data_IF_981911820181
#
_entry.id   IF_981911820181
#
_cell.length_a   1.000
_cell.length_b   1.000
_cell.length_c   1.000
_cell.angle_alpha   90.00
_cell.angle_beta   90.00
_cell.angle_gamma   90.00
#
_symmetry.space_group_name_H-M   'P 1'
#
loop_
_entity.id
_entity.type
_entity.pdbx_description
1 polymer ?
#
# COMPACT_ATOMS: atom_id res chain seq x y z
N UNK A 1 13.05 -4.44 -29.73
CA UNK A 1 12.75 -2.96 -29.20
C UNK A 1 12.86 -3.55 -27.66
N UNK A 2 13.84 -2.46 -27.36
CA UNK A 2 14.63 -2.12 -25.92
C UNK A 2 13.68 -1.79 -24.86
N UNK A 3 13.31 -2.78 -24.11
CA UNK A 3 12.19 -2.30 -23.07
C UNK A 3 13.18 -1.85 -21.62
N UNK A 4 12.73 0.10 -21.26
CA UNK A 4 13.12 0.62 -20.43
C UNK A 4 12.06 0.55 -19.42
N UNK A 5 12.71 1.02 -18.14
CA UNK A 5 11.90 1.27 -17.18
C UNK A 5 10.70 2.23 -16.83
N UNK A 6 11.07 3.10 -18.02
CA UNK A 6 9.69 4.39 -18.04
C UNK A 6 8.69 3.60 -18.49
N UNK A 7 8.88 3.28 -19.52
CA UNK A 7 7.46 2.22 -20.80
C UNK A 7 7.14 1.47 -19.49
N UNK A 8 7.84 0.28 -18.73
CA UNK A 8 7.15 -0.27 -17.84
C UNK A 8 6.25 0.54 -16.66
N UNK A 9 7.02 1.47 -16.29
CA UNK A 9 5.82 2.51 -15.57
C UNK A 9 5.08 3.05 -15.73
N UNK A 10 5.05 3.22 -17.23
CA UNK A 10 3.97 4.05 -17.95
C UNK A 10 2.85 2.90 -18.14
N UNK A 11 2.69 1.73 -18.36
CA UNK A 11 2.17 0.65 -18.71
C UNK A 11 1.80 0.46 -17.02
N UNK A 12 2.22 0.61 -16.33
CA UNK A 12 1.50 0.21 -14.94
C UNK A 12 0.45 1.39 -14.37
N UNK A 13 0.94 2.22 -14.71
CA UNK A 13 0.08 3.78 -14.54
C UNK A 13 -0.80 3.71 -15.58
N UNK A 14 -0.90 3.55 -16.80
CA UNK A 14 -2.09 3.27 -17.34
C UNK A 14 -2.87 2.19 -16.91
N UNK A 15 -2.72 1.24 -16.64
CA UNK A 15 -3.47 -0.30 -16.06
C UNK A 15 -4.19 0.45 -14.56
N UNK A 16 -3.33 1.06 -13.64
CA UNK A 16 -3.77 1.72 -12.62
C UNK A 16 -4.59 2.79 -13.07
N UNK A 17 -4.77 3.33 -14.05
CA UNK A 17 -5.59 4.32 -13.82
C UNK A 17 -7.34 3.75 -14.88
N UNK A 18 -7.08 2.42 -15.19
CA UNK A 18 -8.15 1.82 -16.22
C UNK A 18 -9.35 1.10 -15.05
N UNK A 19 -8.35 1.40 -13.44
CA UNK A 19 -8.71 0.55 -12.19
C UNK A 19 -9.02 1.72 -11.27
N UNK A 20 -8.85 3.05 -11.52
CA UNK A 20 -8.65 4.40 -10.71
C UNK A 20 -9.41 4.02 -9.01
N UNK A 21 -10.83 3.68 -9.00
CA UNK A 21 -11.93 3.33 -8.17
C UNK A 21 -11.42 2.18 -7.18
N UNK A 22 -11.16 1.40 -8.09
CA UNK A 22 -10.34 0.10 -6.89
C UNK A 22 -9.23 0.86 -5.91
N UNK A 23 -8.00 1.42 -6.80
CA UNK A 23 -7.15 1.66 -6.42
C UNK A 23 -7.08 3.05 -5.55
N UNK A 24 -8.16 3.68 -5.42
CA UNK A 24 -8.97 4.57 -4.51
C UNK A 24 -9.42 4.31 -3.39
N UNK A 25 -10.14 2.94 -3.79
CA UNK A 25 -10.59 2.60 -2.11
C UNK A 25 -9.38 1.76 -1.17
N UNK A 26 -8.45 1.33 -1.97
CA UNK A 26 -7.32 0.70 -1.15
C UNK A 26 -6.61 1.50 -0.47
N UNK A 27 -6.00 3.36 -1.15
CA UNK A 27 -6.00 3.95 -0.96
C UNK A 27 -6.08 4.94 0.26
N UNK A 28 -7.93 4.53 0.30
CA UNK A 28 -8.34 5.44 1.42
C UNK A 28 -8.11 4.36 3.04
N UNK A 29 -8.15 2.89 2.45
CA UNK A 29 -8.13 1.54 3.64
C UNK A 29 -6.46 2.10 4.12
N UNK A 30 -5.56 2.37 3.70
CA UNK A 30 -4.14 2.73 4.08
C UNK A 30 -4.04 3.88 4.42
N UNK A 31 -4.47 4.88 4.44
CA UNK A 31 -4.78 5.91 5.05
C UNK A 31 -5.33 5.94 6.20
N UNK A 32 -6.04 5.26 6.05
CA UNK A 32 -7.32 4.95 7.66
C UNK A 32 -6.34 4.28 8.75
N UNK A 33 -5.55 3.05 8.16
CA UNK A 33 -4.26 2.46 9.20
C UNK A 33 -3.22 3.22 9.12
N UNK A 34 -2.70 4.07 8.62
CA UNK A 34 -1.98 5.49 8.97
C UNK A 34 -2.47 6.07 9.86
N UNK A 35 -3.76 6.94 9.59
CA UNK A 35 -4.33 7.79 10.51
C UNK A 35 -4.20 6.80 12.12
N UNK A 36 -4.77 5.75 12.21
CA UNK A 36 -4.56 5.37 13.29
C UNK A 36 -3.18 5.10 14.51
N UNK A 37 -2.45 5.13 13.31
CA UNK A 37 -0.95 4.90 13.69
C UNK A 37 -0.94 6.94 14.45
N UNK A 38 -1.50 7.44 13.39
CA UNK A 38 -0.80 8.63 13.57
C UNK A 38 -1.29 9.49 14.93
N UNK A 39 -2.75 8.84 14.83
CA UNK A 39 -3.44 9.25 16.49
C UNK A 39 -3.40 8.48 17.72
N UNK A 40 -2.61 7.45 17.37
CA UNK A 40 -1.93 6.63 18.74
C UNK A 40 -0.42 7.18 18.60
N UNK A 41 -0.14 7.97 18.24
CA UNK A 41 1.35 7.92 18.47
C UNK A 41 1.34 9.71 19.22
N UNK A 42 -0.11 10.02 19.44
CA UNK A 42 -0.47 10.90 20.32
C UNK A 42 -0.24 10.63 22.06
N UNK A 43 -0.35 9.50 22.51
CA UNK A 43 -0.65 9.22 23.50
C UNK A 43 0.55 7.57 23.94
N UNK A 44 1.04 7.25 23.19
CA UNK A 44 1.98 5.85 22.92
C UNK A 44 2.57 5.69 22.03
N UNK A 45 3.89 4.93 22.28
CA UNK A 45 4.61 4.69 21.57
C UNK A 45 4.41 3.71 20.63
N UNK A 46 4.31 4.02 19.57
CA UNK A 46 4.27 3.12 18.38
C UNK A 46 4.61 3.31 17.29
N UNK A 47 5.16 2.64 16.21
CA UNK A 47 5.79 2.62 15.04
C UNK A 47 5.35 1.98 14.01
N UNK A 48 4.86 1.29 13.93
CA UNK A 48 4.48 0.52 13.09
C UNK A 48 2.92 0.54 12.64
N UNK A 49 2.34 0.10 11.79
CA UNK A 49 1.39 0.13 10.75
C UNK A 49 1.39 -1.61 10.32
N UNK A 50 0.41 -2.03 10.69
CA UNK A 50 -0.45 -3.61 10.29
C UNK A 50 -1.15 -3.71 8.88
N UNK A 51 -0.88 -4.08 7.47
CA UNK A 51 -1.74 -3.98 6.33
C UNK A 51 -2.30 -5.50 6.14
N UNK A 52 -3.54 -6.03 6.31
CA UNK A 52 -3.15 -7.36 6.18
C UNK A 52 -4.40 -7.09 4.93
N UNK A 53 -3.86 -8.11 3.57
CA UNK A 53 -4.28 -7.84 2.34
C UNK A 53 -5.53 -8.31 1.86
N UNK A 54 -6.10 -9.04 2.29
CA UNK A 54 -7.68 -9.51 2.41
C UNK A 54 -8.07 -8.47 3.38
N UNK A 55 -8.17 -7.74 4.65
CA UNK A 55 -9.29 -6.72 4.48
C UNK A 55 -9.00 -5.61 3.78
N UNK A 56 -7.90 -5.19 3.21
CA UNK A 56 -8.05 -4.07 2.20
C UNK A 56 -8.78 -4.62 0.62
N UNK A 57 -8.55 -6.05 0.25
CA UNK A 57 -9.53 -6.49 -0.66
C UNK A 57 -11.26 -6.53 -0.45
N UNK A 58 -10.94 -6.79 0.76
CA UNK A 58 -12.51 -6.89 1.53
C UNK A 58 -13.36 -5.23 1.31
N UNK A 59 -12.12 -4.61 2.15
CA UNK A 59 -12.88 -2.57 2.11
C UNK A 59 -13.17 -2.90 0.57
N UNK A 60 -12.23 -2.31 -0.56
CA UNK A 60 -12.63 -2.59 -1.24
C UNK A 60 -13.85 -2.96 -2.44
N UNK A 61 -13.70 -4.18 -2.11
CA UNK A 61 -15.28 -5.35 -2.26
C UNK A 61 -16.82 -4.61 -1.70
N UNK A 62 -16.68 -4.56 -0.36
CA UNK A 62 -17.15 -3.84 0.32
C UNK A 62 -18.22 -1.89 -0.15
N UNK A 63 -17.55 -1.70 -1.00
CA UNK A 63 -17.02 -0.63 -1.83
C UNK A 63 -17.86 -0.85 -3.06
N UNK A 64 -17.96 -1.84 -3.54
CA UNK A 64 -18.64 -2.08 -4.91
C UNK A 64 -17.45 -2.53 -6.17
N UNK A 65 -15.89 -2.47 -5.35
CA UNK A 65 -14.88 -2.28 -6.35
C UNK A 65 -14.23 -3.51 -6.30
N UNK A 66 -14.00 -4.20 -7.38
CA UNK A 66 -13.09 -5.45 -7.27
C UNK A 66 -12.66 -5.61 -8.40
N UNK A 67 -11.41 -5.98 -8.89
CA UNK A 67 -10.66 -6.37 -9.98
C UNK A 67 -11.27 -8.12 -10.39
N UNK A 68 -11.04 -7.84 -11.96
CA UNK A 68 -12.00 -9.38 -12.83
C UNK A 68 -11.35 -10.66 -12.50
N UNK A 69 -10.31 -10.30 -12.42
CA UNK A 69 -9.23 -11.33 -12.50
C UNK A 69 -8.54 -11.47 -10.53
N UNK A 70 -8.83 -12.64 -9.68
CA UNK A 70 -8.53 -12.57 -8.52
C UNK A 70 -6.84 -12.81 -7.95
N UNK A 71 -6.10 -13.53 -9.00
CA UNK A 71 -4.35 -13.32 -9.40
C UNK A 71 -3.93 -12.36 -9.38
N UNK A 72 -4.57 -11.81 -9.93
CA UNK A 72 -4.02 -9.92 -10.62
C UNK A 72 -4.26 -8.99 -9.49
N UNK A 73 -5.77 -9.08 -8.90
CA UNK A 73 -6.58 -8.31 -7.64
C UNK A 73 -5.62 -8.28 -5.80
N UNK A 74 -4.67 -9.64 -6.01
CA UNK A 74 -4.23 -9.97 -4.61
C UNK A 74 -2.34 -9.18 -5.39
N UNK A 75 -1.99 -9.30 -5.88
CA UNK A 75 -0.56 -8.66 -6.81
C UNK A 75 -1.18 -7.20 -7.23
N UNK A 76 -2.17 -7.24 -7.71
CA UNK A 76 -2.05 -5.60 -8.00
C UNK A 76 -2.39 -4.98 -6.39
N UNK A 77 -3.06 -4.93 -5.47
CA UNK A 77 -3.30 -4.83 -4.30
C UNK A 77 -1.81 -4.44 -3.50
N UNK A 78 -1.15 -5.69 -3.13
CA UNK A 78 0.09 -5.61 -2.44
C UNK A 78 0.97 -4.89 -3.01
N UNK A 79 1.31 -4.30 -4.64
CA UNK A 79 1.81 -3.70 -5.26
C UNK A 79 1.76 -2.09 -4.60
N UNK A 80 0.50 -2.01 -4.96
CA UNK A 80 0.06 -0.60 -4.86
C UNK A 80 0.26 -0.45 -2.97
N UNK A 81 -0.17 -1.14 -2.31
CA UNK A 81 0.24 -0.66 -0.96
C UNK A 81 1.49 -0.51 -0.79
N UNK A 82 2.57 -1.29 -1.58
CA UNK A 82 3.87 -1.39 -1.16
C UNK A 82 4.14 0.16 -1.42
N UNK A 83 3.98 0.52 -2.94
CA UNK A 83 4.11 1.79 -3.17
C UNK A 83 3.78 2.72 -2.66
N UNK A 84 2.43 2.74 -2.29
CA UNK A 84 1.77 3.86 -1.26
C UNK A 84 2.62 4.17 0.05
N UNK A 85 2.91 3.29 0.73
CA UNK A 85 3.93 3.19 2.17
C UNK A 85 5.13 4.25 1.81
N UNK A 86 5.76 3.44 0.84
CA UNK A 86 7.08 4.18 0.46
C UNK A 86 7.45 6.15 0.38
N UNK A 87 6.09 6.17 -0.88
CA UNK A 87 5.39 6.97 -0.79
C UNK A 87 5.13 8.19 0.59
N UNK A 88 4.67 7.59 1.37
CA UNK A 88 4.64 8.35 2.23
C UNK A 88 5.75 8.36 3.29
N UNK A 89 7.20 7.45 2.97
CA UNK A 89 8.28 7.40 3.35
C UNK A 89 8.58 6.43 4.76
N UNK A 90 7.41 5.56 4.70
CA UNK A 90 7.44 4.54 6.25
C UNK A 90 8.78 3.37 5.05
N UNK A 91 9.26 2.68 6.27
CA UNK A 91 9.64 1.60 6.10
C UNK A 91 9.41 0.10 6.08
N UNK A 92 9.18 -0.23 4.56
CA UNK A 92 8.20 -1.67 4.60
C UNK A 92 9.16 -2.56 5.05
N UNK A 93 8.80 -3.63 5.76
CA UNK A 93 9.89 -4.72 6.15
C UNK A 93 9.33 -6.09 5.04
N UNK A 94 10.32 -6.78 4.76
CA UNK A 94 10.28 -7.91 3.82
C UNK A 94 9.98 -8.84 4.33
N UNK A 95 8.75 -9.44 3.45
CA UNK A 95 8.03 -10.45 3.65
C UNK A 95 8.47 -12.06 4.59
N UNK A 96 9.24 -11.75 4.26
CA UNK A 96 9.79 -13.19 4.99
C UNK A 96 10.14 -12.91 6.93
N UNK A 97 9.56 -12.08 7.14
CA UNK A 97 9.80 -11.87 8.74
C UNK A 97 8.38 -11.51 8.91
N UNK A 98 7.30 -11.44 7.96
CA UNK A 98 5.80 -10.85 8.37
C UNK A 98 4.77 -12.29 8.02
N UNK A 99 3.78 -12.28 8.28
CA UNK A 99 2.67 -13.19 8.02
C UNK A 99 2.91 -12.95 6.21
N UNK A 100 2.49 -13.88 5.63
CA UNK A 100 2.25 -14.00 4.30
C UNK A 100 1.10 -13.24 3.40
N UNK A 101 0.39 -13.03 3.95
CA UNK A 101 -0.95 -11.55 3.74
C UNK A 101 -0.70 -11.10 4.09
N UNK A 102 0.52 -10.08 5.38
CA UNK A 102 0.81 -8.70 5.59
C UNK A 102 1.78 -8.31 5.68
N UNK A 103 1.38 -6.59 5.43
CA UNK A 103 2.72 -6.12 5.08
C UNK A 103 2.81 -5.08 6.11
N UNK A 104 4.33 -5.05 6.40
CA UNK A 104 4.40 -3.92 7.75
C UNK A 104 5.56 -3.08 7.49
N UNK A 105 5.12 -1.86 7.73
CA UNK A 105 5.33 -0.56 7.28
C UNK A 105 5.82 0.03 9.09
N UNK A 106 6.76 0.58 8.76
CA UNK A 106 7.26 1.13 10.35
C UNK A 106 7.87 2.66 9.67
N UNK A 107 8.02 3.59 10.89
CA UNK A 107 8.40 5.25 10.53
C UNK A 107 9.81 4.58 10.43
N UNK A 108 10.36 5.63 9.54
CA UNK A 108 11.42 5.34 8.96
C UNK A 108 12.28 6.78 9.96
N UNK A 109 12.95 6.74 11.01
CA UNK A 109 13.78 7.31 11.38
C UNK A 109 14.70 7.88 10.49
N UNK A 110 15.61 6.88 10.51
CA UNK A 110 16.81 6.86 9.25
C UNK A 110 16.85 8.16 7.93
N UNK A 111 15.53 8.05 7.58
CA UNK A 111 15.33 8.99 6.81
C UNK A 111 15.03 10.54 6.79
N UNK A 112 15.83 10.82 7.89
CA UNK A 112 16.18 12.53 8.48
C UNK A 112 15.70 13.68 7.09
N UNK A 113 16.15 13.46 6.05
CA UNK A 113 15.99 14.65 4.91
C UNK A 113 14.50 14.69 4.39
N UNK A 114 13.52 13.72 5.23
CA UNK A 114 11.64 14.02 4.76
C UNK A 114 11.10 14.70 6.10
N UNK A 115 12.23 14.69 7.12
CA UNK A 115 11.65 15.68 8.22
C UNK A 115 11.19 16.70 8.84
N UNK A 116 12.31 17.58 7.63
CA UNK A 116 12.42 18.86 8.00
C UNK A 116 12.76 19.90 6.57
#
# INVERSE_FOLDING_TARGET
>A
MELNNNQLVKRYLALQSQNADYFKAIDTFVNTQVQALYDTLETTFADTVLIDIDDAMAYAKNQGQQLTDPASEETATVNYILKDLDSLGLLVEAQHNSDPNTIVGKINFGNQSRYY
#
